data_IF_317370447670
#
_entry.id   IF_317370447670
#
_cell.length_a   1.000
_cell.length_b   1.000
_cell.length_c   1.000
_cell.angle_alpha   90.00
_cell.angle_beta   90.00
_cell.angle_gamma   90.00
#
_symmetry.space_group_name_H-M   'P 1'
#
loop_
_entity.id
_entity.type
_entity.pdbx_description
1 polymer ?
#
# COMPACT_ATOMS: atom_id res chain seq x y z
N UNK A 1 32.24 -27.99 -6.99
CA UNK A 1 31.58 -26.79 -6.32
C UNK A 1 30.60 -27.71 -5.80
N UNK A 2 29.54 -27.34 -4.22
CA UNK A 2 28.46 -28.00 -4.36
C UNK A 2 27.76 -26.50 -4.62
N UNK A 3 26.25 -26.99 -5.43
CA UNK A 3 25.34 -25.89 -5.80
C UNK A 3 23.90 -26.63 -4.57
N UNK A 4 23.50 -25.60 -4.18
CA UNK A 4 22.51 -25.24 -3.46
C UNK A 4 21.68 -24.11 -4.16
N UNK A 5 20.22 -24.59 -3.35
CA UNK A 5 18.86 -23.92 -3.99
C UNK A 5 18.58 -23.75 -3.18
N UNK A 6 18.19 -21.90 -2.83
CA UNK A 6 17.64 -20.88 -1.87
C UNK A 6 16.17 -20.69 -2.42
N UNK A 7 14.94 -20.72 -1.19
CA UNK A 7 13.88 -20.03 -2.04
C UNK A 7 13.85 -18.48 -0.87
N UNK A 8 13.54 -17.68 -1.80
CA UNK A 8 13.40 -16.58 -0.92
C UNK A 8 11.56 -15.77 -1.47
N UNK A 9 10.88 -15.22 -0.31
CA UNK A 9 9.97 -14.92 -0.35
C UNK A 9 9.55 -13.29 -0.52
N UNK A 10 9.23 -12.69 -1.44
CA UNK A 10 8.93 -11.48 -1.24
C UNK A 10 7.46 -11.07 -0.83
N UNK A 11 7.10 -10.26 0.04
CA UNK A 11 5.62 -9.73 0.45
C UNK A 11 5.37 -8.61 -0.48
N UNK A 12 4.45 -8.61 -0.75
CA UNK A 12 3.88 -7.68 -2.45
C UNK A 12 3.39 -6.40 -1.29
N UNK A 13 2.40 -6.88 -0.60
CA UNK A 13 0.98 -6.11 -0.01
C UNK A 13 1.56 -5.32 1.82
N UNK A 14 2.32 -6.36 2.32
CA UNK A 14 2.58 -6.13 3.56
C UNK A 14 2.17 -6.34 4.66
N UNK A 15 1.33 -7.55 4.60
CA UNK A 15 0.40 -8.17 5.24
C UNK A 15 0.90 -8.91 6.76
N UNK A 16 0.40 -8.22 7.60
CA UNK A 16 0.83 -8.53 9.06
C UNK A 16 0.94 -10.11 9.64
N UNK A 17 0.20 -10.98 8.49
CA UNK A 17 -0.03 -12.33 8.56
C UNK A 17 0.40 -13.03 8.26
N UNK A 18 0.90 -14.67 8.65
CA UNK A 18 1.45 -15.75 8.54
C UNK A 18 0.44 -16.49 6.80
N UNK A 19 -0.51 -16.12 6.84
CA UNK A 19 -1.62 -16.84 6.08
C UNK A 19 -1.39 -17.10 4.23
N UNK A 20 -1.15 -17.95 4.11
CA UNK A 20 -0.51 -18.68 3.26
C UNK A 20 -1.33 -18.04 1.60
N UNK A 21 -2.17 -17.46 1.88
CA UNK A 21 -3.17 -16.95 0.72
C UNK A 21 -2.86 -15.42 0.43
N UNK A 22 -1.72 -14.59 1.43
CA UNK A 22 -1.68 -13.71 0.77
C UNK A 22 -0.64 -13.23 -0.48
N UNK A 23 -0.63 -12.48 -1.68
CA UNK A 23 -0.09 -12.03 -2.90
C UNK A 23 1.24 -11.91 -2.27
N UNK A 24 2.02 -12.99 -2.65
CA UNK A 24 3.37 -12.96 -3.01
C UNK A 24 4.60 -13.15 -4.64
N UNK A 25 5.67 -12.89 -4.28
CA UNK A 25 6.55 -13.80 -5.60
C UNK A 25 7.46 -14.28 -4.42
N UNK A 26 7.70 -15.77 -5.41
CA UNK A 26 8.59 -16.48 -4.50
C UNK A 26 9.59 -16.46 -5.80
N UNK A 27 10.72 -16.67 -5.30
CA UNK A 27 11.98 -16.70 -5.93
C UNK A 27 12.77 -17.93 -6.21
N UNK A 28 13.68 -18.82 -6.79
CA UNK A 28 14.63 -19.88 -6.14
C UNK A 28 15.68 -19.35 -6.70
N UNK A 29 17.03 -19.75 -6.29
CA UNK A 29 17.84 -19.32 -6.63
C UNK A 29 19.08 -20.41 -6.78
N UNK A 30 19.76 -20.65 -7.43
CA UNK A 30 20.80 -21.52 -7.46
C UNK A 30 22.20 -20.96 -7.00
N UNK A 31 22.88 -21.06 -6.43
CA UNK A 31 24.14 -20.82 -5.88
C UNK A 31 25.14 -21.85 -5.54
N UNK A 32 26.25 -20.80 -5.46
CA UNK A 32 27.88 -21.38 -4.69
C UNK A 32 28.18 -20.92 -3.81
N UNK A 33 29.22 -21.01 -2.99
CA UNK A 33 30.29 -20.22 -2.08
C UNK A 33 30.92 -19.15 -3.20
N UNK A 34 30.97 -17.90 -2.90
CA UNK A 34 30.96 -17.55 -1.76
C UNK A 34 29.16 -16.70 -1.70
N UNK A 35 28.55 -17.00 -2.19
CA UNK A 35 26.89 -16.43 -2.38
C UNK A 35 26.20 -17.01 -1.50
N UNK A 36 26.67 -18.18 -1.60
CA UNK A 36 25.84 -19.29 -0.16
C UNK A 36 27.03 -19.73 0.73
N UNK A 37 26.12 -19.58 2.01
CA UNK A 37 26.92 -19.81 3.64
C UNK A 37 26.19 -20.79 4.28
N UNK A 38 26.44 -21.39 4.70
CA UNK A 38 25.65 -22.57 5.86
C UNK A 38 25.44 -21.67 7.06
N UNK A 39 24.42 -22.09 7.83
CA UNK A 39 24.06 -21.67 9.46
C UNK A 39 24.55 -22.96 10.01
N UNK A 40 24.01 -22.34 12.27
CA UNK A 40 24.30 -23.98 12.51
C UNK A 40 23.93 -25.06 12.41
N UNK A 41 23.01 -25.29 11.69
CA UNK A 41 22.47 -26.45 10.97
C UNK A 41 22.39 -26.84 10.25
N UNK A 42 23.76 -26.30 9.20
CA UNK A 42 24.80 -27.15 7.99
C UNK A 42 23.42 -26.61 6.90
N UNK A 43 22.01 -25.79 7.36
CA UNK A 43 21.33 -25.66 6.09
C UNK A 43 21.54 -24.43 5.21
N UNK A 44 21.65 -24.31 3.68
CA UNK A 44 22.30 -23.66 3.04
C UNK A 44 21.20 -22.21 3.05
N UNK A 45 21.87 -21.01 3.53
CA UNK A 45 21.23 -19.75 3.16
C UNK A 45 22.10 -18.72 2.28
N UNK A 46 21.24 -17.75 2.44
CA UNK A 46 21.93 -16.58 1.29
C UNK A 46 23.09 -15.56 2.16
N UNK A 47 24.74 -15.52 1.54
CA UNK A 47 25.26 -14.46 2.28
C UNK A 47 24.65 -13.22 2.85
N UNK A 48 24.77 -12.86 4.21
CA UNK A 48 23.99 -11.78 4.81
C UNK A 48 23.91 -10.85 4.17
N UNK A 49 25.26 -10.00 3.49
CA UNK A 49 25.07 -9.17 2.25
C UNK A 49 23.78 -8.96 1.01
N UNK A 50 23.78 -10.58 0.73
CA UNK A 50 22.61 -10.45 -0.30
C UNK A 50 21.00 -10.59 0.21
N UNK A 51 21.00 -11.06 1.70
CA UNK A 51 20.02 -11.18 2.51
C UNK A 51 19.52 -9.98 2.43
N UNK A 52 20.23 -8.55 2.99
CA UNK A 52 20.44 -7.27 3.07
C UNK A 52 19.79 -6.80 1.59
N UNK A 53 20.54 -7.08 0.98
CA UNK A 53 20.13 -6.73 -0.75
C UNK A 53 18.55 -7.32 -1.43
N UNK A 54 18.69 -8.47 -0.79
CA UNK A 54 17.18 -9.00 -1.08
C UNK A 54 15.46 -8.14 -0.37
N UNK A 55 16.25 -7.81 0.67
CA UNK A 55 15.03 -7.01 1.80
C UNK A 55 14.97 -5.56 1.12
N UNK A 56 16.34 -5.02 1.50
CA UNK A 56 16.19 -3.50 0.52
C UNK A 56 15.76 -3.10 -0.74
N UNK A 57 15.76 -4.29 -1.54
CA UNK A 57 15.40 -4.45 -2.79
C UNK A 57 13.45 -4.31 -2.65
N UNK A 58 12.99 -5.59 -1.79
CA UNK A 58 11.55 -5.90 -1.65
C UNK A 58 10.81 -4.67 -1.36
N UNK A 59 11.35 -4.07 0.10
CA UNK A 59 10.92 -2.29 0.17
C UNK A 59 11.11 -1.51 -0.98
N UNK A 60 11.94 -1.39 -1.70
CA UNK A 60 12.23 0.08 -2.64
C UNK A 60 11.01 -0.47 -3.70
N UNK A 61 10.80 -1.52 -4.30
CA UNK A 61 10.32 -2.38 -5.10
C UNK A 61 8.47 -1.67 -4.43
N UNK A 62 8.33 -2.19 -3.41
CA UNK A 62 7.34 -2.00 -3.27
C UNK A 62 6.24 -0.64 -3.20
N UNK A 63 7.78 0.21 -2.43
CA UNK A 63 7.35 1.92 -2.19
C UNK A 63 6.76 2.04 -3.90
N UNK A 64 8.15 2.20 -5.02
CA UNK A 64 7.82 2.09 -6.51
C UNK A 64 6.30 1.56 -6.70
N UNK A 65 6.25 0.55 -6.52
CA UNK A 65 4.71 -0.22 -7.14
C UNK A 65 3.22 0.55 -5.90
N UNK A 66 3.71 1.30 -4.80
CA UNK A 66 2.56 1.68 -4.01
C UNK A 66 1.13 1.58 -4.54
N UNK A 67 1.00 2.80 -5.53
CA UNK A 67 0.15 3.31 -6.35
C UNK A 67 -0.62 2.36 -7.13
N UNK A 68 0.23 1.75 -7.77
CA UNK A 68 -0.48 0.72 -8.92
C UNK A 68 -1.05 -0.71 -7.76
N UNK A 69 -0.12 -0.96 -6.83
CA UNK A 69 -0.75 -2.23 -5.59
C UNK A 69 -2.40 -1.61 -4.99
N UNK A 70 -2.02 -0.52 -4.98
CA UNK A 70 -3.48 0.45 -4.25
C UNK A 70 -4.64 0.20 -5.01
N UNK A 71 -4.62 -0.17 -6.73
CA UNK A 71 -5.27 0.12 -7.78
C UNK A 71 -5.63 -1.32 -8.14
N UNK A 72 -5.08 -2.39 -7.19
CA UNK A 72 -5.21 -3.85 -7.96
C UNK A 72 -6.31 -4.59 -7.37
N UNK A 73 -7.79 -5.24 -7.82
CA UNK A 73 -8.68 -5.72 -7.88
C UNK A 73 -9.59 -4.82 -8.29
N UNK A 74 -8.89 -3.86 -9.11
CA UNK A 74 -10.66 -2.89 -9.85
C UNK A 74 -11.36 -3.77 -10.25
N UNK A 75 -12.51 -3.35 -11.22
CA UNK A 75 -13.21 -3.76 -12.15
C UNK A 75 -12.05 -4.50 -13.57
N UNK A 76 -11.58 -3.58 -13.55
CA UNK A 76 -10.72 -3.78 -14.98
C UNK A 76 -9.58 -4.64 -14.61
N UNK A 77 -9.91 -5.73 -15.36
CA UNK A 77 -8.96 -7.07 -14.94
C UNK A 77 -7.77 -6.83 -15.82
N UNK A 78 -7.68 -5.73 -17.18
CA UNK A 78 -6.78 -6.08 -18.36
C UNK A 78 -5.55 -5.22 -17.29
N UNK A 79 -6.52 -3.91 -16.66
CA UNK A 79 -5.49 -3.11 -15.67
C UNK A 79 -4.86 -3.71 -14.69
N UNK A 80 -5.34 -5.26 -13.73
CA UNK A 80 -4.91 -5.87 -12.55
C UNK A 80 -3.92 -5.93 -13.42
N UNK A 81 -4.05 -7.53 -14.64
CA UNK A 81 -3.36 -8.08 -15.41
C UNK A 81 -1.71 -7.67 -15.79
N UNK A 82 -2.00 -5.94 -15.82
CA UNK A 82 -0.40 -5.11 -16.38
C UNK A 82 0.06 -4.43 -14.97
N UNK A 83 -0.34 -4.66 -14.07
CA UNK A 83 0.09 -4.31 -12.70
C UNK A 83 0.85 -5.22 -12.18
N UNK A 84 0.00 -6.80 -11.89
CA UNK A 84 0.86 -7.68 -11.86
C UNK A 84 2.07 -7.99 -13.09
N UNK A 85 1.95 -8.14 -14.10
CA UNK A 85 3.26 -8.21 -15.09
C UNK A 85 3.89 -7.09 -14.82
N UNK A 86 4.01 -5.90 -14.75
CA UNK A 86 4.61 -4.83 -14.21
C UNK A 86 5.75 -4.80 -13.50
N UNK A 87 5.35 -5.38 -12.11
CA UNK A 87 5.79 -5.77 -10.79
C UNK A 87 6.42 -7.02 -11.05
N UNK A 88 6.56 -7.93 -11.86
CA UNK A 88 7.29 -9.26 -12.11
C UNK A 88 8.07 -8.94 -12.85
N UNK A 89 8.21 -8.18 -14.32
CA UNK A 89 8.84 -8.13 -14.43
C UNK A 89 10.41 -6.91 -14.04
N UNK A 90 9.54 -5.68 -13.06
CA UNK A 90 10.38 -5.04 -12.58
C UNK A 90 11.37 -6.13 -11.20
N UNK A 91 10.51 -6.76 -10.43
CA UNK A 91 11.00 -7.72 -9.64
C UNK A 91 12.21 -8.30 -10.32
N UNK A 92 11.79 -9.09 -11.39
CA UNK A 92 13.16 -10.13 -12.38
C UNK A 92 14.43 -9.14 -12.73
N UNK A 93 13.93 -7.49 -13.48
CA UNK A 93 14.63 -7.17 -13.65
C UNK A 93 16.15 -6.42 -12.84
N UNK A 94 15.27 -5.74 -11.40
CA UNK A 94 16.35 -5.54 -10.26
C UNK A 94 16.95 -7.01 -9.61
N UNK A 95 16.24 -8.00 -10.06
CA UNK A 95 17.11 -8.95 -8.90
C UNK A 95 18.05 -9.29 -10.22
N UNK A 96 18.04 -9.13 -11.75
CA UNK A 96 19.61 -9.83 -11.86
C UNK A 96 20.38 -8.67 -12.35
N UNK A 97 19.81 -7.16 -12.42
CA UNK A 97 20.73 -6.28 -11.80
C UNK A 97 21.66 -5.94 -10.40
N UNK A 98 21.04 -6.05 -9.32
CA UNK A 98 21.84 -5.84 -7.93
C UNK A 98 21.86 -6.90 -6.93
N UNK A 99 21.54 -8.62 -7.31
CA UNK A 99 21.87 -9.45 -7.01
C UNK A 99 22.30 -10.52 -7.29
N UNK A 100 22.11 -10.96 -8.75
CA UNK A 100 22.65 -12.10 -9.72
C UNK A 100 24.57 -11.53 -9.43
N UNK A 101 24.82 -12.51 -9.55
CA UNK A 101 26.65 -12.86 -9.36
C UNK A 101 26.83 -13.57 -10.54
N UNK A 102 27.96 -13.86 -11.21
CA UNK A 102 27.78 -14.50 -12.61
C UNK A 102 28.71 -15.84 -12.07
N UNK A 103 28.32 -16.41 -12.22
CA UNK A 103 28.87 -17.98 -11.92
C UNK A 103 29.03 -18.09 -10.53
N UNK A 104 28.09 -18.04 -9.45
CA UNK A 104 28.26 -18.07 -8.04
C UNK A 104 26.45 -17.36 -8.14
N UNK A 105 25.42 -17.00 -8.04
CA UNK A 105 24.31 -16.87 -7.77
C UNK A 105 23.64 -16.34 -8.78
N UNK A 106 22.60 -17.65 -9.61
CA UNK A 106 21.68 -17.54 -10.73
C UNK A 106 20.50 -17.48 -10.06
N UNK A 107 19.13 -16.96 -10.68
CA UNK A 107 17.77 -17.10 -10.92
C UNK A 107 17.18 -18.55 -11.56
N UNK A 108 16.82 -19.29 -10.84
CA UNK A 108 16.03 -20.42 -11.29
C UNK A 108 14.64 -19.99 -11.57
N UNK A 109 13.81 -19.29 -11.08
CA UNK A 109 12.86 -19.19 -11.00
C UNK A 109 11.94 -18.09 -10.25
N UNK A 110 11.18 -17.41 -11.05
CA UNK A 110 9.99 -16.34 -10.06
C UNK A 110 8.65 -16.53 -10.38
N UNK A 111 8.20 -16.69 -9.54
CA UNK A 111 6.48 -17.24 -9.25
C UNK A 111 5.94 -16.18 -8.82
N UNK A 112 4.46 -16.63 -8.99
CA UNK A 112 3.73 -15.84 -8.41
C UNK A 112 2.86 -17.05 -7.66
N UNK A 113 2.78 -16.62 -5.98
CA UNK A 113 2.13 -17.31 -5.36
C UNK A 113 0.97 -16.50 -4.04
N UNK A 114 0.09 -17.60 -3.61
CA UNK A 114 -1.11 -16.27 -2.84
C UNK A 114 -2.31 -16.05 -4.08
N UNK A 115 -2.99 -15.45 -2.89
CA UNK A 115 -4.35 -15.41 -3.64
C UNK A 115 -3.74 -13.60 -4.55
N UNK A 116 -4.14 -13.61 -5.35
CA UNK A 116 -3.98 -12.40 -6.39
C UNK A 116 -4.82 -11.90 -6.25
N UNK A 117 -5.72 -10.54 -6.33
CA UNK A 117 -6.38 -9.60 -6.66
C UNK A 117 -6.56 -9.70 -7.74
N UNK A 118 -7.24 -10.75 -8.81
CA UNK A 118 -7.09 -10.13 -10.00
C UNK A 118 -8.92 -9.48 -10.16
N UNK A 119 -9.47 -9.82 -9.31
CA UNK A 119 -11.56 -9.36 -9.44
C UNK A 119 -11.62 -8.81 -8.42
N UNK A 120 -12.30 -7.91 -8.21
CA UNK A 120 -13.54 -7.35 -7.35
C UNK A 120 -14.51 -7.30 -7.75
N UNK A 121 -15.49 -8.24 -7.56
CA UNK A 121 -17.10 -7.92 -8.21
C UNK A 121 -17.50 -6.43 -7.42
N UNK A 122 -17.48 -5.30 -7.21
CA UNK A 122 -18.37 -4.66 -6.81
C UNK A 122 -19.82 -4.86 -6.42
N UNK A 123 -20.33 -5.40 -7.48
CA UNK A 123 -21.37 -6.43 -6.65
C UNK A 123 -21.59 -7.38 -5.87
N UNK A 124 -20.71 -8.17 -5.55
CA UNK A 124 -20.31 -8.71 -4.03
C UNK A 124 -20.68 -8.37 -3.24
N UNK A 125 -21.47 -9.02 -2.35
CA UNK A 125 -22.50 -8.18 -1.24
C UNK A 125 -21.02 -8.09 -0.27
N UNK A 126 -19.70 -9.08 -0.20
CA UNK A 126 -18.69 -8.68 0.81
C UNK A 126 -18.13 -7.31 0.10
N UNK A 127 -17.63 -7.09 -0.61
CA UNK A 127 -17.22 -5.94 -1.62
C UNK A 127 -17.84 -4.60 -0.77
N UNK A 128 -19.24 -4.69 -1.16
CA UNK A 128 -20.50 -3.87 -0.89
C UNK A 128 -20.34 -3.55 0.25
N UNK A 129 -20.04 -4.52 1.77
CA UNK A 129 -20.02 -4.21 2.61
C UNK A 129 -18.75 -3.88 3.33
N UNK A 130 -18.17 -3.98 2.75
CA UNK A 130 -16.22 -3.40 3.27
C UNK A 130 -16.43 -2.27 3.14
N UNK A 131 -17.13 -1.65 1.71
CA UNK A 131 -17.02 -0.44 1.58
C UNK A 131 -17.56 0.40 1.91
N UNK A 132 -18.68 0.18 2.49
CA UNK A 132 -19.97 0.78 3.43
C UNK A 132 -19.25 0.95 4.84
N UNK A 133 -18.30 0.03 5.15
CA UNK A 133 -17.74 0.16 6.49
C UNK A 133 -16.67 1.34 6.41
N UNK A 134 -15.87 1.63 4.83
CA UNK A 134 -14.89 2.73 4.61
C UNK A 134 -15.75 4.02 4.39
N UNK A 135 -16.75 3.88 4.47
CA UNK A 135 -17.47 5.60 4.67
C UNK A 135 -17.83 6.21 5.40
N UNK A 136 -17.01 7.38 5.55
CA UNK A 136 -16.44 8.15 6.96
C UNK A 136 -18.14 8.46 7.10
N UNK A 137 -18.20 7.80 8.49
CA UNK A 137 -19.69 8.02 9.25
C UNK A 137 -19.50 9.49 9.01
N UNK A 138 -20.73 10.14 8.36
CA UNK A 138 -21.25 11.47 8.35
C UNK A 138 -21.17 11.91 9.94
N UNK A 139 -20.33 12.76 10.23
CA UNK A 139 -20.50 13.72 10.81
C UNK A 139 -21.44 14.67 11.20
N UNK A 140 -21.88 13.84 12.57
CA UNK A 140 -23.46 15.20 12.84
C UNK A 140 -22.98 16.22 13.47
N UNK A 141 -22.78 17.04 12.24
CA UNK A 141 -22.29 18.99 13.03
C UNK A 141 -24.03 19.03 13.91
N UNK A 142 -23.30 19.04 15.13
CA UNK A 142 -24.70 19.57 15.99
C UNK A 142 -25.45 20.60 14.90
N UNK A 143 -26.81 20.82 14.90
CA UNK A 143 -27.08 22.05 14.46
C UNK A 143 -27.37 22.70 15.27
N UNK A 144 -27.23 23.80 15.28
CA UNK A 144 -27.53 25.35 16.11
C UNK A 144 -28.70 25.55 16.31
N UNK A 145 -28.88 25.36 17.54
CA UNK A 145 -31.16 25.60 17.46
C UNK A 145 -30.72 26.69 18.43
N UNK A 146 -31.64 27.62 17.37
CA UNK A 146 -32.34 29.05 17.20
C UNK A 146 -33.26 28.99 17.89
N UNK A 147 -33.33 30.22 18.95
CA UNK A 147 -34.99 30.04 19.09
C UNK A 147 -35.96 31.36 18.96
N UNK A 148 -36.71 30.71 18.55
CA UNK A 148 -37.41 32.43 17.55
C UNK A 148 -38.47 32.37 18.77
N UNK A 149 -39.35 32.90 18.89
CA UNK A 149 -40.66 33.73 19.23
C UNK A 149 -40.98 34.17 20.78
N UNK A 150 -41.27 35.27 21.02
CA UNK A 150 -42.41 36.18 20.30
C UNK A 150 -42.78 37.48 20.84
N UNK A 151 -43.15 38.09 20.11
CA UNK A 151 -43.50 39.24 19.51
C UNK A 151 -44.69 40.18 20.99
N UNK A 152 -45.29 41.08 21.19
CA UNK A 152 -44.99 42.84 20.64
C UNK A 152 -45.47 43.52 21.89
N UNK A 153 -45.05 45.02 22.26
CA UNK A 153 -45.88 46.33 22.17
C UNK A 153 -44.91 47.71 22.10
N UNK A 154 -45.86 48.50 21.77
CA UNK A 154 -45.69 49.89 21.17
C UNK A 154 -45.59 50.87 22.72
N UNK A 155 -44.92 52.03 22.66
CA UNK A 155 -45.29 53.84 22.73
C UNK A 155 -44.11 54.16 23.38
N UNK A 156 -43.76 54.96 22.56
CA UNK A 156 -43.69 56.20 22.68
C UNK A 156 -42.60 56.97 23.61
N UNK A 157 -41.94 58.26 22.79
CA UNK A 157 -41.23 59.60 23.62
C UNK A 157 -39.99 59.21 23.74
N UNK A 158 -39.21 60.15 24.18
CA UNK A 158 -38.89 61.30 23.83
C UNK A 158 -36.89 61.68 22.90
N UNK A 159 -37.06 62.96 22.03
CA UNK A 159 -35.97 63.64 21.71
C UNK A 159 -34.11 63.72 22.95
N UNK A 160 -32.98 63.50 22.86
CA UNK A 160 -32.39 64.71 22.63
C UNK A 160 -31.18 64.42 21.57
N UNK A 161 -30.84 65.66 21.12
CA UNK A 161 -29.78 65.75 20.09
C UNK A 161 -29.36 67.20 20.67
N UNK A 162 -27.86 67.12 21.01
CA UNK A 162 -26.96 67.51 20.19
C UNK A 162 -25.35 67.04 20.60
N UNK A 163 -24.88 67.38 19.90
CA UNK A 163 -23.49 68.39 18.89
C UNK A 163 -22.80 67.62 17.85
N UNK A 164 -22.37 68.29 17.36
CA UNK A 164 -21.57 68.39 15.54
C UNK A 164 -20.02 69.12 16.13
N UNK A 165 -19.53 68.65 15.53
CA UNK A 165 -18.75 68.38 14.14
C UNK A 165 -17.19 68.47 14.21
N UNK A 166 -16.76 67.41 13.50
CA UNK A 166 -15.26 68.09 12.01
C UNK A 166 -15.04 66.85 11.70
N UNK A 167 -15.73 67.20 10.02
CA UNK A 167 -15.10 66.89 8.78
C UNK A 167 -13.57 67.65 8.27
N UNK A 168 -13.03 66.62 7.37
CA UNK A 168 -11.76 66.83 6.67
C UNK A 168 -11.63 68.03 5.86
N UNK A 169 -10.35 69.19 5.71
CA UNK A 169 -9.56 69.25 4.30
C UNK A 169 -8.22 69.11 4.70
#
# INVERSE_FOLDING_TARGET
MQVESIGWEFDVLQANSFDDNYPRLEAVFVGVAPAVAYDAQNQPKFQRTIERRLRDLEKQLRQTHQADLSALGSADLTRNATIIQDLVADYHTQITQQILITGQLELESLTLAGEWPLFWAQTSPLVQQKDHEREPMPFSEPTPTTPQGSQPTSTSTTDDHPDNPYTPV
#
